data_IF_736762168880
#
_entry.id   IF_736762168880
#
_cell.length_a   1.000
_cell.length_b   1.000
_cell.length_c   1.000
_cell.angle_alpha   90.00
_cell.angle_beta   90.00
_cell.angle_gamma   90.00
#
_symmetry.space_group_name_H-M   'P 1'
#
loop_
_entity.id
_entity.type
_entity.pdbx_description
1 polymer ?
#
# COMPACT_ATOMS: atom_id res chain seq x y z
N UNK A 1 9.78 8.82 -18.27
CA UNK A 1 10.96 8.23 -17.10
C UNK A 1 10.54 9.10 -15.97
N UNK A 2 10.17 10.39 -15.97
CA UNK A 2 9.81 10.25 -14.61
C UNK A 2 8.83 9.95 -13.53
N UNK A 3 7.31 9.32 -14.59
CA UNK A 3 6.44 8.53 -13.87
C UNK A 3 6.73 7.25 -13.57
N UNK A 4 7.76 7.00 -13.87
CA UNK A 4 8.50 5.09 -13.83
C UNK A 4 9.24 5.78 -12.61
N UNK A 5 9.96 6.68 -12.44
CA UNK A 5 10.41 6.65 -11.22
C UNK A 5 10.35 7.00 -9.78
N UNK A 6 9.05 7.71 -10.32
CA UNK A 6 7.97 8.26 -9.31
C UNK A 6 7.58 6.91 -8.54
N UNK A 7 6.83 6.23 -9.34
CA UNK A 7 6.07 5.00 -9.43
C UNK A 7 7.44 3.92 -8.67
N UNK A 8 8.49 3.50 -8.79
CA UNK A 8 9.34 2.84 -8.21
C UNK A 8 9.92 2.98 -6.91
N UNK A 9 10.00 4.67 -6.36
CA UNK A 9 10.63 5.36 -5.17
C UNK A 9 9.32 4.94 -4.87
N UNK A 10 7.68 5.90 -5.21
CA UNK A 10 6.83 5.67 -4.47
C UNK A 10 6.33 4.40 -3.92
N UNK A 11 6.77 3.49 -5.07
CA UNK A 11 6.26 1.84 -4.25
C UNK A 11 7.37 1.33 -3.65
N UNK A 12 8.59 1.40 -3.39
CA UNK A 12 9.84 1.46 -2.72
C UNK A 12 9.19 1.72 -1.42
N UNK A 13 9.43 2.87 -0.85
CA UNK A 13 8.69 3.73 0.33
C UNK A 13 7.48 3.12 1.09
N UNK A 14 6.59 2.80 0.25
CA UNK A 14 5.16 2.05 1.12
C UNK A 14 5.41 0.39 0.84
N UNK A 15 6.18 0.20 0.13
CA UNK A 15 6.49 -1.29 0.78
C UNK A 15 7.03 -1.43 2.18
N UNK A 16 8.43 -0.61 2.12
CA UNK A 16 9.11 -0.92 3.25
C UNK A 16 7.95 -0.16 4.54
N UNK A 17 7.33 1.07 4.80
CA UNK A 17 6.38 1.06 5.36
C UNK A 17 5.24 0.49 5.73
N UNK A 18 5.18 -0.33 5.14
CA UNK A 18 3.97 -1.61 4.75
C UNK A 18 4.19 -2.60 5.65
N UNK A 19 5.75 -3.07 5.42
CA UNK A 19 6.67 -3.91 6.05
C UNK A 19 6.68 -3.87 7.73
N UNK A 20 6.64 -2.19 7.95
CA UNK A 20 6.38 -2.00 9.74
C UNK A 20 5.25 -2.12 10.30
N UNK A 21 3.72 -1.80 9.18
CA UNK A 21 2.87 -1.06 9.55
C UNK A 21 1.88 -2.57 9.66
N UNK A 22 2.35 -3.54 8.85
CA UNK A 22 1.32 -4.74 9.07
C UNK A 22 1.50 -5.33 10.09
N UNK A 23 3.37 -5.76 10.28
CA UNK A 23 3.18 -6.69 11.85
C UNK A 23 2.77 -5.60 12.74
N UNK A 24 2.54 -4.40 12.80
CA UNK A 24 1.80 -3.59 14.15
C UNK A 24 0.07 -3.47 13.79
N UNK A 25 -0.34 -3.74 12.60
CA UNK A 25 -1.83 -4.25 12.53
C UNK A 25 -1.76 -6.02 13.30
N UNK A 26 -1.16 -6.56 12.85
CA UNK A 26 -1.24 -7.96 12.96
C UNK A 26 -1.02 -8.18 14.60
N UNK A 27 -0.29 -7.68 15.23
CA UNK A 27 -0.38 -7.78 16.73
C UNK A 27 -1.47 -7.22 17.63
N UNK A 28 -1.81 -6.10 16.81
CA UNK A 28 -3.69 -5.20 17.26
C UNK A 28 -4.79 -6.40 17.13
N UNK A 29 -4.85 -7.10 16.01
CA UNK A 29 -5.63 -8.04 15.57
C UNK A 29 -5.01 -9.66 15.69
N UNK A 30 -4.47 -10.26 16.11
CA UNK A 30 -4.45 -11.70 16.27
C UNK A 30 -3.86 -12.80 14.85
N UNK A 31 -3.78 -11.91 14.05
CA UNK A 31 -4.20 -12.27 12.60
C UNK A 31 -2.33 -13.61 12.46
N UNK A 32 -2.63 -14.44 12.12
CA UNK A 32 -1.66 -15.23 11.74
C UNK A 32 -0.89 -14.99 10.20
N UNK A 33 0.35 -14.76 10.06
CA UNK A 33 0.82 -14.61 8.20
C UNK A 33 1.89 -15.60 8.66
N UNK A 34 1.97 -15.74 6.64
CA UNK A 34 3.09 -16.36 6.69
C UNK A 34 4.93 -15.97 7.11
N UNK A 35 5.63 -16.61 6.94
CA UNK A 35 7.13 -16.23 7.16
C UNK A 35 7.51 -15.19 6.38
N UNK A 36 8.03 -13.96 7.40
CA UNK A 36 8.49 -12.30 6.88
C UNK A 36 9.60 -12.68 5.61
N UNK A 37 9.96 -13.52 5.11
CA UNK A 37 10.53 -13.39 3.55
C UNK A 37 9.51 -13.43 2.75
N UNK A 38 8.87 -14.64 2.86
CA UNK A 38 7.59 -15.22 2.22
C UNK A 38 6.76 -14.14 1.84
N UNK A 39 6.18 -13.28 3.06
CA UNK A 39 5.75 -12.13 3.10
C UNK A 39 5.88 -10.75 2.44
N UNK A 40 7.07 -10.40 2.95
CA UNK A 40 8.22 -9.04 2.32
C UNK A 40 7.77 -9.32 0.65
N UNK A 41 8.05 -10.45 -0.03
CA UNK A 41 7.59 -10.64 -1.66
C UNK A 41 6.42 -10.59 -1.97
N UNK A 42 5.77 -11.27 -1.43
CA UNK A 42 3.82 -11.45 -1.89
C UNK A 42 3.72 -9.99 -1.53
N UNK A 43 3.75 -8.89 0.06
CA UNK A 43 3.73 -7.57 -0.37
C UNK A 43 4.76 -7.02 -1.35
N UNK A 44 5.39 -6.79 -2.09
CA UNK A 44 5.96 -6.57 -2.98
C UNK A 44 5.66 -6.39 -4.44
N UNK A 45 5.03 -7.52 -4.57
CA UNK A 45 4.03 -7.72 -5.92
C UNK A 45 2.97 -7.06 -5.82
N UNK A 46 2.09 -6.79 -4.63
CA UNK A 46 1.14 -6.45 -4.39
C UNK A 46 0.75 -4.80 -4.86
N UNK A 47 1.94 -4.27 -3.96
CA UNK A 47 2.42 -2.62 -3.88
C UNK A 47 2.51 -2.71 -5.08
N UNK A 48 2.94 -3.18 -6.17
CA UNK A 48 3.43 -3.16 -7.34
C UNK A 48 2.30 -3.06 -8.34
N UNK A 49 1.13 -4.31 -8.37
CA UNK A 49 0.22 -4.07 -8.73
C UNK A 49 -1.09 -3.22 -8.42
N UNK A 50 -1.21 -2.86 -7.22
CA UNK A 50 -1.66 -1.76 -6.99
C UNK A 50 -1.11 -0.67 -7.28
N UNK A 51 -0.07 -0.20 -7.37
CA UNK A 51 0.32 1.31 -8.01
C UNK A 51 0.29 1.18 -9.78
N UNK A 52 0.19 0.15 -10.16
CA UNK A 52 0.35 0.31 -11.46
C UNK A 52 -1.38 -0.10 -12.06
N UNK A 53 -2.11 -0.29 -11.34
CA UNK A 53 -3.50 -0.59 -11.42
C UNK A 53 -3.94 0.86 -11.56
N UNK A 54 -3.36 1.52 -9.99
CA UNK A 54 -3.69 2.85 -9.98
C UNK A 54 -3.77 4.19 -10.33
N UNK A 55 -2.59 3.94 -10.92
CA UNK A 55 -1.80 4.90 -11.86
C UNK A 55 -2.92 4.67 -13.74
N UNK A 56 -2.94 3.45 -14.46
CA UNK A 56 -3.50 3.04 -15.29
C UNK A 56 -5.18 3.43 -15.39
N UNK A 57 -5.88 3.20 -14.16
CA UNK A 57 -6.86 3.23 -14.08
C UNK A 57 -7.20 5.58 -13.67
N UNK A 58 -6.61 5.74 -12.89
CA UNK A 58 -6.26 6.93 -12.64
C UNK A 58 -5.69 7.78 -13.72
N UNK A 59 -5.67 7.53 -15.15
CA UNK A 59 -5.35 8.61 -16.47
C UNK A 59 -6.43 8.38 -16.71
N UNK A 60 -7.12 7.05 -17.01
CA UNK A 60 -8.85 7.21 -17.81
C UNK A 60 -9.82 7.47 -16.98
N UNK A 61 -10.25 7.16 -15.73
CA UNK A 61 -11.13 7.56 -15.05
C UNK A 61 -11.25 8.42 -13.80
N UNK A 62 -9.95 9.19 -13.42
CA UNK A 62 -9.36 10.36 -13.03
C UNK A 62 -8.69 9.81 -11.49
N UNK A 63 -8.18 10.33 -10.81
CA UNK A 63 -7.19 10.16 -9.45
C UNK A 63 -7.51 9.57 -8.52
N UNK A 64 -8.89 9.89 -8.51
CA UNK A 64 -10.06 9.16 -7.32
C UNK A 64 -10.51 8.05 -7.45
N UNK A 65 -10.48 7.47 -8.30
CA UNK A 65 -11.16 6.74 -9.39
C UNK A 65 -9.82 5.65 -9.54
N UNK A 66 -9.02 5.89 -9.51
CA UNK A 66 -7.44 4.62 -9.66
C UNK A 66 -7.10 4.52 -8.13
N UNK A 67 -7.02 5.30 -7.47
CA UNK A 67 -6.80 5.21 -6.00
C UNK A 67 -7.98 4.28 -5.02
N UNK A 68 -9.30 4.34 -5.47
CA UNK A 68 -10.16 3.23 -5.29
C UNK A 68 -9.97 1.95 -6.00
N UNK A 69 -9.00 1.99 -7.09
CA UNK A 69 -9.17 0.84 -7.96
C UNK A 69 -8.21 -0.11 -6.98
N UNK A 70 -6.68 0.59 -6.98
CA UNK A 70 -5.72 0.61 -6.13
C UNK A 70 -5.79 -0.55 -4.77
N UNK A 71 -6.73 0.29 -4.14
CA UNK A 71 -6.86 0.01 -2.85
C UNK A 71 -7.80 -1.01 -2.41
N UNK A 72 -8.69 -1.43 -3.69
CA UNK A 72 -9.37 -2.61 -3.97
C UNK A 72 -8.13 -3.97 -4.15
N UNK A 73 -7.59 -3.92 -5.25
CA UNK A 73 -6.24 -4.84 -5.49
C UNK A 73 -5.09 -5.02 -4.71
N UNK A 74 -5.10 -3.81 -3.55
CA UNK A 74 -4.55 -4.15 -2.19
C UNK A 74 -4.92 -4.71 -1.11
N UNK A 75 -6.33 -4.81 -1.02
CA UNK A 75 -7.37 -5.31 0.03
C UNK A 75 -7.77 -6.64 -0.28
N UNK A 76 -7.70 -7.01 -2.11
CA UNK A 76 -7.95 -8.42 -2.38
C UNK A 76 -6.42 -9.12 -2.30
N UNK A 77 -5.62 -8.42 -2.04
CA UNK A 77 -4.68 -8.80 -2.18
C UNK A 77 -3.86 -9.47 -0.53
N UNK A 78 -4.50 -8.47 0.20
CA UNK A 78 -4.15 -8.74 1.62
C UNK A 78 -4.84 -10.27 1.87
N UNK A 79 -6.78 -10.11 1.43
CA UNK A 79 -7.39 -11.27 2.09
C UNK A 79 -7.00 -12.43 1.07
N UNK A 80 -6.63 -12.58 -0.22
CA UNK A 80 -6.21 -13.96 -0.99
C UNK A 80 -4.78 -14.89 -0.54
N UNK A 81 -4.01 -13.57 -0.28
CA UNK A 81 -2.86 -13.85 -0.53
C UNK A 81 -1.88 -14.21 0.71
N UNK A 82 -2.74 -12.95 1.99
CA UNK A 82 -2.53 -13.85 3.27
C UNK A 82 -3.19 -14.75 4.54
N UNK A 83 -4.39 -15.14 3.37
CA UNK A 83 -5.66 -15.36 4.29
C UNK A 83 -5.89 -14.73 5.32
N UNK A 84 -5.66 -13.23 5.17
CA UNK A 84 -6.22 -12.41 6.30
C UNK A 84 -7.82 -12.37 6.14
N UNK A 85 -8.36 -12.11 7.23
CA UNK A 85 -10.34 -12.16 7.56
C UNK A 85 -10.34 -10.83 6.62
N UNK A 86 -11.49 -10.73 5.76
CA UNK A 86 -12.24 -9.62 5.24
C UNK A 86 -11.84 -8.66 6.16
N UNK A 87 -12.57 -8.18 7.20
CA UNK A 87 -11.98 -7.38 8.18
C UNK A 87 -10.91 -6.55 8.36
N UNK A 88 -10.06 -7.79 9.11
CA UNK A 88 -8.31 -7.36 8.67
C UNK A 88 -7.45 -6.55 8.09
N UNK A 89 -8.15 -7.09 6.81
CA UNK A 89 -7.05 -6.73 5.32
C UNK A 89 -8.22 -5.04 5.06
N UNK A 90 -9.18 -4.60 4.85
CA UNK A 90 -9.64 -3.45 5.01
C UNK A 90 -9.08 -2.48 6.38
N UNK A 91 -9.39 -3.04 7.60
CA UNK A 91 -8.21 -2.15 8.51
C UNK A 91 -6.85 -1.75 8.35
N UNK A 92 -6.23 -2.86 7.60
CA UNK A 92 -4.99 -2.61 7.08
C UNK A 92 -4.65 -1.51 5.56
N UNK A 93 -5.80 -1.82 5.18
CA UNK A 93 -5.95 -1.00 3.70
C UNK A 93 -5.91 0.49 4.59
N UNK A 94 -7.48 0.72 5.41
CA UNK A 94 -7.38 2.62 5.78
C UNK A 94 -6.54 2.75 6.73
N UNK A 95 -5.65 2.10 7.68
CA UNK A 95 -4.21 2.34 7.81
C UNK A 95 -3.08 2.45 7.39
N UNK A 96 -3.19 1.94 6.12
CA UNK A 96 -2.25 2.19 5.10
C UNK A 96 -2.10 3.42 4.27
N UNK A 97 -3.46 3.86 4.04
CA UNK A 97 -3.51 4.94 3.07
C UNK A 97 -3.33 6.38 4.33
N UNK A 98 -4.11 5.94 5.48
CA UNK A 98 -3.71 7.26 6.13
C UNK A 98 -2.10 7.23 6.59
N UNK A 99 -1.34 6.40 7.27
CA UNK A 99 0.07 6.16 6.81
C UNK A 99 0.45 6.71 5.61
N UNK A 100 0.11 6.61 4.37
CA UNK A 100 0.99 6.96 3.16
C UNK A 100 0.45 8.83 3.33
N UNK A 101 -0.63 9.02 3.67
CA UNK A 101 -1.46 10.27 3.70
C UNK A 101 -0.22 11.24 4.32
N UNK A 102 -0.28 10.96 5.67
CA UNK A 102 1.06 11.66 6.82
C UNK A 102 2.26 11.73 6.08
N UNK A 103 2.96 10.74 5.41
CA UNK A 103 4.58 10.42 5.10
C UNK A 103 4.40 11.58 3.97
N UNK A 104 3.29 11.40 2.83
CA UNK A 104 3.48 12.15 1.52
C UNK A 104 2.83 13.82 2.54
N UNK A 105 2.45 14.19 3.11
CA UNK A 105 2.25 15.37 3.66
C UNK A 105 3.47 15.64 4.37
N UNK A 106 3.79 14.80 5.19
CA UNK A 106 4.91 15.11 5.81
C UNK A 106 6.47 15.15 4.91
N UNK A 107 6.40 14.73 3.80
CA UNK A 107 7.09 15.05 2.72
C UNK A 107 7.04 16.06 1.82
N UNK A 108 5.92 16.48 1.56
CA UNK A 108 5.51 18.05 0.62
C UNK A 108 5.77 18.95 1.85
N UNK A 109 5.22 18.78 2.86
CA UNK A 109 5.71 19.87 3.84
C UNK A 109 7.44 20.49 4.02
N UNK A 110 7.86 19.04 4.51
CA UNK A 110 9.50 19.21 4.11
C UNK A 110 9.93 20.30 3.18
N UNK A 111 9.39 19.55 1.36
CA UNK A 111 9.94 20.10 0.35
C UNK A 111 9.49 21.72 0.45
N UNK A 112 8.54 22.07 1.07
CA UNK A 112 7.90 23.34 0.99
C UNK A 112 8.62 24.60 1.91
N UNK A 113 9.36 23.55 2.95
CA UNK A 113 9.72 24.51 4.12
C UNK A 113 11.56 24.85 4.02
N UNK A 114 11.83 24.36 2.39
CA UNK A 114 13.51 24.21 2.23
C UNK A 114 13.00 25.37 1.02
#
# INVERSE_FOLDING_TARGET
>A
MEMLIGLGVGSGIEWVVLLIVIPIAQRLADFSMPGTVEMAWKLLIIVLLKNLISLGVGEVAGGLVGSLAGAIVFWVGLWKVFDLDFFGAVIIVVVSWFVQWFLIGAIVGAMLAL
#
